data_IF_910539691371
#
_entry.id   IF_910539691371
#
_cell.length_a   1.000
_cell.length_b   1.000
_cell.length_c   1.000
_cell.angle_alpha   90.00
_cell.angle_beta   90.00
_cell.angle_gamma   90.00
#
_symmetry.space_group_name_H-M   'P 1'
#
loop_
_entity.id
_entity.type
_entity.pdbx_description
1 polymer ?
#
# COMPACT_ATOMS: atom_id res chain seq x y z
N UNK A 1 -12.72 7.98 -8.36
CA UNK A 1 -11.17 8.07 -8.51
C UNK A 1 -10.79 8.04 -7.13
N UNK A 2 -9.23 7.75 -6.83
CA UNK A 2 -8.68 7.92 -6.10
C UNK A 2 -7.39 7.99 -6.66
N UNK A 3 -6.56 8.81 -5.28
CA UNK A 3 -5.06 9.14 -5.40
C UNK A 3 -4.32 8.46 -4.61
N UNK A 4 -3.05 7.56 -5.31
CA UNK A 4 -2.21 7.01 -4.15
C UNK A 4 -1.25 7.18 -4.16
N UNK A 5 -0.30 8.14 -3.48
CA UNK A 5 1.10 8.87 -2.90
C UNK A 5 1.82 8.11 -2.65
N UNK A 6 3.21 8.29 -3.44
CA UNK A 6 4.57 7.48 -2.96
C UNK A 6 6.02 8.36 -3.19
N UNK A 7 6.20 8.79 -1.92
CA UNK A 7 7.73 10.05 -2.11
C UNK A 7 9.03 9.23 -2.20
N UNK A 8 8.98 8.46 -3.38
CA UNK A 8 9.95 7.82 -4.14
C UNK A 8 10.79 6.81 -3.01
N UNK A 9 11.04 5.92 -3.03
CA UNK A 9 12.01 5.12 -2.53
C UNK A 9 13.11 4.19 -3.26
N UNK A 10 13.13 4.61 -4.69
CA UNK A 10 14.52 3.96 -5.28
C UNK A 10 14.78 5.14 -5.78
N UNK A 11 16.59 5.55 -5.30
CA UNK A 11 17.24 5.98 -6.21
C UNK A 11 17.44 5.75 -7.63
N UNK A 12 17.65 4.63 -7.95
CA UNK A 12 17.41 4.06 -9.10
C UNK A 12 16.36 4.09 -10.12
N UNK A 13 15.81 4.54 -9.77
CA UNK A 13 14.64 4.98 -10.60
C UNK A 13 14.35 6.58 -11.07
N UNK A 14 15.02 7.34 -10.10
CA UNK A 14 14.88 8.64 -10.03
C UNK A 14 16.18 8.73 -11.06
N UNK A 15 16.79 8.35 -11.12
CA UNK A 15 18.19 8.27 -11.94
C UNK A 15 17.34 8.43 -13.48
N UNK A 16 16.94 7.53 -13.50
CA UNK A 16 16.91 7.09 -14.80
C UNK A 16 15.72 7.49 -15.26
N UNK A 17 14.79 8.63 -14.89
CA UNK A 17 14.10 9.28 -14.95
C UNK A 17 14.66 10.92 -15.20
N UNK A 18 15.42 11.14 -14.60
CA UNK A 18 16.47 12.30 -14.85
C UNK A 18 16.09 13.39 -13.53
N UNK A 19 15.02 12.60 -12.35
CA UNK A 19 14.94 13.17 -11.54
C UNK A 19 15.59 13.40 -10.07
N UNK A 20 15.99 14.44 -9.61
CA UNK A 20 16.49 14.78 -8.23
C UNK A 20 16.35 13.54 -7.24
N UNK A 21 17.16 13.07 -6.54
CA UNK A 21 16.85 12.20 -5.26
C UNK A 21 17.27 12.79 -4.24
N UNK A 22 15.93 13.33 -3.52
CA UNK A 22 16.81 14.23 -2.29
C UNK A 22 16.39 13.21 -0.92
N UNK A 23 16.97 13.54 0.05
CA UNK A 23 17.28 12.78 1.20
C UNK A 23 16.09 12.86 2.17
N UNK A 24 15.77 11.39 2.56
CA UNK A 24 14.69 11.03 3.54
C UNK A 24 13.88 12.10 3.48
N UNK A 25 13.86 13.05 4.71
CA UNK A 25 12.99 13.99 5.06
C UNK A 25 12.88 15.05 4.04
N UNK A 26 13.61 15.51 3.16
CA UNK A 26 13.45 16.20 2.15
C UNK A 26 12.16 15.15 1.06
N UNK A 27 12.27 14.06 0.73
CA UNK A 27 11.31 13.63 -0.04
C UNK A 27 10.05 13.85 0.96
N UNK A 28 9.61 13.42 1.82
CA UNK A 28 8.04 14.05 2.70
C UNK A 28 8.16 15.37 2.91
N UNK A 29 8.86 16.15 3.05
CA UNK A 29 8.39 17.28 3.26
C UNK A 29 7.97 17.85 1.71
N UNK A 30 8.74 17.66 0.64
CA UNK A 30 7.85 17.79 -0.61
C UNK A 30 6.87 17.38 -1.40
N UNK A 31 6.58 16.21 -0.33
CA UNK A 31 5.02 15.20 -1.25
C UNK A 31 3.97 16.30 0.02
N UNK A 32 4.51 16.49 1.15
CA UNK A 32 3.67 17.50 2.39
C UNK A 32 3.67 18.53 1.23
N UNK A 33 4.37 19.66 0.95
CA UNK A 33 4.29 20.66 0.12
C UNK A 33 3.53 20.70 -1.38
N UNK A 34 3.16 19.15 -1.67
CA UNK A 34 2.42 19.35 -2.64
C UNK A 34 0.86 18.34 -2.41
N UNK A 35 0.52 17.98 -1.83
CA UNK A 35 -0.83 17.59 -1.02
C UNK A 35 -1.29 18.62 -0.79
N UNK A 36 -0.19 19.69 0.00
CA UNK A 36 -1.79 21.12 0.12
C UNK A 36 -1.62 21.94 -1.05
N UNK A 37 -0.74 21.73 -2.26
CA UNK A 37 -1.07 22.66 -3.51
C UNK A 37 -2.24 21.76 -4.02
N UNK A 38 -2.00 20.14 -3.80
CA UNK A 38 -3.15 19.30 -4.73
C UNK A 38 -4.79 19.93 -4.19
N UNK A 39 -4.26 20.00 -2.65
CA UNK A 39 -5.53 20.59 -1.88
C UNK A 39 -6.71 21.54 -1.94
N UNK A 40 -5.53 22.54 -2.33
CA UNK A 40 -5.60 23.75 -2.41
C UNK A 40 -6.05 24.17 -4.34
N UNK A 41 -5.58 23.66 -4.98
CA UNK A 41 -5.92 23.31 -6.44
C UNK A 41 -7.44 22.34 -6.58
N UNK A 42 -7.82 21.79 -5.36
CA UNK A 42 -9.41 21.82 -5.52
C UNK A 42 -10.67 22.53 -4.97
N UNK A 43 -9.88 23.04 -4.14
CA UNK A 43 -10.89 23.61 -3.34
C UNK A 43 -10.65 25.04 -4.03
N UNK A 44 -10.27 25.95 -4.16
CA UNK A 44 -9.61 27.27 -4.67
C UNK A 44 -9.35 27.61 -6.13
N UNK A 45 -10.29 29.06 -6.65
CA UNK A 45 -10.40 29.08 -7.66
C UNK A 45 -8.91 29.56 -8.61
N UNK A 46 -8.43 30.17 -7.88
CA UNK A 46 -6.74 30.55 -7.40
C UNK A 46 -6.02 30.66 -6.72
N UNK A 47 -4.94 30.30 -6.94
CA UNK A 47 -3.77 30.66 -5.54
C UNK A 47 -2.38 31.04 -6.07
N UNK A 48 -1.63 31.49 -5.28
CA UNK A 48 -0.40 31.66 -5.69
C UNK A 48 0.20 30.84 -4.35
N UNK A 49 1.66 30.08 -4.42
CA UNK A 49 2.20 29.62 -3.33
C UNK A 49 4.08 30.18 -3.75
N UNK A 50 4.61 30.64 -2.79
CA UNK A 50 6.22 30.13 -3.08
C UNK A 50 6.83 29.63 -1.52
N UNK A 51 7.01 28.31 -1.93
CA UNK A 51 7.62 26.92 -0.90
C UNK A 51 8.81 27.19 -0.91
N UNK A 52 9.11 25.84 -0.27
CA UNK A 52 10.17 25.59 -0.22
C UNK A 52 10.76 24.61 -2.01
N UNK A 53 10.19 23.59 -2.33
CA UNK A 53 10.40 22.82 -3.74
C UNK A 53 8.90 23.58 -4.47
N UNK A 54 7.83 24.11 -4.34
CA UNK A 54 7.35 24.06 -5.87
C UNK A 54 6.53 26.22 -5.51
N UNK A 55 7.11 26.45 -6.65
CA UNK A 55 6.64 28.24 -6.79
C UNK A 55 5.45 27.94 -7.86
N UNK A 56 4.02 28.30 -7.47
CA UNK A 56 3.41 28.74 -8.05
C UNK A 56 2.30 30.46 -7.99
N UNK A 57 1.89 30.80 -9.51
CA UNK A 57 1.78 31.92 -9.33
C UNK A 57 0.38 31.99 -10.28
N UNK A 58 -0.75 32.26 -9.61
CA UNK A 58 -2.34 32.16 -9.67
C UNK A 58 -2.63 30.63 -10.87
N UNK A 59 -2.36 29.67 -9.79
CA UNK A 59 -2.40 29.02 -10.61
C UNK A 59 -4.04 28.34 -10.49
N UNK A 60 -4.60 27.77 -11.35
CA UNK A 60 -6.13 27.73 -11.75
C UNK A 60 -5.93 25.98 -11.76
N UNK A 61 -7.21 25.54 -11.55
CA UNK A 61 -7.64 23.75 -12.30
C UNK A 61 -8.37 23.42 -12.28
N UNK A 62 -9.32 23.58 -13.52
CA UNK A 62 -10.37 23.30 -14.22
C UNK A 62 -10.66 21.65 -14.65
N UNK A 63 -11.93 20.98 -14.80
CA UNK A 63 -12.71 21.17 -13.54
C UNK A 63 -13.06 20.77 -12.25
N UNK A 64 -13.40 21.21 -11.05
CA UNK A 64 -13.30 20.46 -10.03
C UNK A 64 -13.57 19.39 -9.77
N UNK A 65 -13.19 18.54 -8.81
CA UNK A 65 -13.65 17.25 -8.36
C UNK A 65 -14.73 17.55 -7.90
N UNK A 66 -16.13 16.76 -8.13
CA UNK A 66 -17.44 16.99 -7.66
C UNK A 66 -17.48 16.53 -5.86
N UNK A 67 -16.33 15.63 -5.95
CA UNK A 67 -16.24 15.18 -4.53
C UNK A 67 -14.06 15.12 -4.83
N UNK A 68 -14.00 15.15 -3.79
CA UNK A 68 -12.68 15.01 -3.37
C UNK A 68 -12.21 13.64 -3.47
N UNK A 69 -11.00 13.58 -4.07
CA UNK A 69 -10.43 12.13 -4.32
C UNK A 69 -9.58 11.32 -3.04
N UNK A 70 -10.20 10.36 -2.42
CA UNK A 70 -9.45 9.71 -1.56
C UNK A 70 -8.18 9.42 -2.02
N UNK A 71 -7.07 9.88 -0.79
CA UNK A 71 -5.89 9.92 -1.17
C UNK A 71 -5.12 9.04 -0.57
N UNK A 72 -4.66 8.14 -0.56
CA UNK A 72 -4.01 6.88 -0.50
C UNK A 72 -2.34 6.99 -0.35
N UNK A 73 -1.86 7.22 1.05
CA UNK A 73 -0.41 6.92 0.82
C UNK A 73 0.26 5.57 1.91
N UNK A 74 1.66 5.05 1.57
CA UNK A 74 2.13 4.46 2.35
C UNK A 74 3.86 4.43 2.74
N UNK A 75 3.64 4.11 3.55
CA UNK A 75 5.33 4.39 4.33
C UNK A 75 5.53 3.61 5.71
N UNK A 76 6.99 3.91 6.08
CA UNK A 76 6.93 2.96 7.48
C UNK A 76 7.78 3.96 8.44
N UNK A 77 8.39 5.07 8.25
CA UNK A 77 9.43 5.81 9.01
C UNK A 77 8.59 6.75 9.65
N UNK A 78 8.59 7.46 10.88
CA UNK A 78 7.41 8.29 11.52
C UNK A 78 7.40 9.36 10.57
N UNK A 79 8.44 10.18 10.08
CA UNK A 79 8.31 10.96 8.82
C UNK A 79 7.33 10.89 8.08
N UNK A 80 7.02 9.25 7.62
CA UNK A 80 6.65 9.04 6.45
C UNK A 80 4.55 9.02 6.95
N UNK A 81 4.81 8.27 8.60
CA UNK A 81 3.47 8.18 9.47
C UNK A 81 2.77 9.12 9.65
N UNK A 82 3.90 10.57 10.03
CA UNK A 82 3.55 11.97 10.22
C UNK A 82 2.67 12.86 9.52
N UNK A 83 3.60 12.69 7.99
CA UNK A 83 2.73 13.43 6.39
C UNK A 83 1.51 12.80 6.29
N UNK A 84 1.49 11.06 6.77
CA UNK A 84 -0.18 10.54 5.93
C UNK A 84 -0.63 10.86 6.80
N UNK A 85 -0.84 10.52 8.16
CA UNK A 85 -1.71 10.83 9.25
C UNK A 85 -1.67 12.60 9.15
N UNK A 86 -1.10 13.43 8.55
CA UNK A 86 -1.74 14.53 8.23
C UNK A 86 -2.18 15.11 7.20
N UNK A 87 -2.42 14.45 6.26
CA UNK A 87 -2.39 15.16 5.17
C UNK A 87 -3.38 13.72 4.03
N UNK A 88 -3.48 12.76 4.00
CA UNK A 88 -4.29 11.47 3.68
C UNK A 88 -5.41 11.09 4.23
N UNK A 89 -5.95 10.45 3.55
CA UNK A 89 -7.32 9.90 3.75
C UNK A 89 -7.27 8.41 4.13
N UNK A 90 -6.27 7.84 3.60
CA UNK A 90 -5.51 6.12 3.94
C UNK A 90 -4.48 5.68 4.20
N UNK A 91 -3.99 5.04 5.27
CA UNK A 91 -2.56 4.71 5.17
C UNK A 91 -2.67 2.90 4.45
N UNK A 92 -1.63 2.56 3.98
CA UNK A 92 -1.81 1.27 2.89
C UNK A 92 -0.26 1.21 3.36
N UNK A 93 -0.33 -0.22 4.11
CA UNK A 93 0.80 -1.23 4.92
C UNK A 93 0.94 -2.43 3.89
N UNK A 94 2.43 -2.56 3.43
CA UNK A 94 3.04 -4.02 3.65
C UNK A 94 2.45 -4.86 4.26
N UNK A 95 2.04 -6.36 3.40
CA UNK A 95 2.18 -7.36 3.96
C UNK A 95 2.34 -7.50 5.49
N UNK A 96 1.69 -8.25 6.38
CA UNK A 96 1.99 -8.74 7.94
C UNK A 96 0.90 -9.31 8.63
N UNK A 97 1.31 -9.86 9.41
CA UNK A 97 0.22 -10.70 10.61
C UNK A 97 -0.74 -9.77 11.40
N UNK A 98 -1.76 -10.11 11.30
CA UNK A 98 -3.00 -9.14 11.83
C UNK A 98 -2.67 -8.43 12.84
N UNK A 99 -2.00 -9.02 13.86
CA UNK A 99 -1.84 -8.63 15.06
C UNK A 99 -0.92 -7.43 15.04
N UNK A 100 0.43 -7.76 14.05
CA UNK A 100 1.36 -6.82 14.01
C UNK A 100 0.74 -5.53 13.42
N UNK A 101 -0.23 -5.86 11.87
CA UNK A 101 -0.96 -4.54 11.91
C UNK A 101 -1.83 -3.37 12.13
N UNK A 102 -2.38 -5.01 13.55
CA UNK A 102 -3.17 -3.78 14.53
C UNK A 102 -2.05 -2.65 15.17
N UNK A 103 -0.87 -3.27 15.62
CA UNK A 103 0.01 -2.37 16.07
C UNK A 103 0.24 -1.07 15.58
N UNK A 104 0.43 -1.37 13.88
CA UNK A 104 0.23 0.11 12.71
C UNK A 104 -0.95 0.66 12.84
N UNK A 105 -2.06 -0.34 13.11
CA UNK A 105 -2.92 0.90 13.32
C UNK A 105 -3.21 1.71 14.42
N UNK A 106 -2.81 0.96 15.71
CA UNK A 106 -3.13 2.20 16.86
C UNK A 106 -2.01 2.85 16.74
N UNK A 107 -0.65 2.99 16.06
CA UNK A 107 0.13 3.94 15.92
C UNK A 107 -0.35 5.39 15.33
N UNK A 108 -1.02 4.91 14.16
CA UNK A 108 -1.52 5.64 13.19
C UNK A 108 -3.09 6.51 13.89
N UNK A 109 -3.81 5.74 14.47
CA UNK A 109 -4.96 6.38 15.17
C UNK A 109 -4.44 7.44 16.18
N UNK A 110 -3.55 7.08 16.94
CA UNK A 110 -2.94 8.00 17.92
C UNK A 110 -2.15 9.11 17.45
N UNK A 111 -1.54 9.24 15.90
CA UNK A 111 -1.26 10.23 15.66
C UNK A 111 -2.56 11.33 14.90
N UNK A 112 -3.45 10.56 14.52
CA UNK A 112 -4.56 11.14 13.86
C UNK A 112 -5.42 11.88 15.37
N UNK A 113 -5.42 11.43 16.54
CA UNK A 113 -6.10 11.71 17.76
C UNK A 113 -5.10 12.89 18.06
N UNK A 114 -3.79 13.01 18.14
CA UNK A 114 -3.86 13.86 18.67
C UNK A 114 -3.47 15.37 18.05
N UNK A 115 -4.01 14.96 16.51
CA UNK A 115 -3.86 16.37 15.44
C UNK A 115 -5.41 16.70 15.39
N UNK A 116 -6.18 15.84 16.48
CA UNK A 116 -7.79 16.53 15.99
C UNK A 116 -8.29 15.95 15.30
N UNK A 117 -8.10 14.57 14.10
CA UNK A 117 -8.52 14.32 12.90
C UNK A 117 -9.30 13.11 12.95
N UNK A 118 -10.11 13.22 12.40
CA UNK A 118 -10.85 11.45 12.04
C UNK A 118 -9.79 10.72 11.90
N UNK A 119 -10.74 9.03 12.20
CA UNK A 119 -10.44 8.16 11.57
C UNK A 119 -9.56 7.71 10.26
N UNK A 120 -8.93 6.97 10.15
CA UNK A 120 -8.49 6.84 8.86
C UNK A 120 -9.00 5.59 7.79
N UNK A 121 -8.99 5.00 7.10
CA UNK A 121 -9.24 4.00 6.21
C UNK A 121 -7.42 3.15 6.31
N UNK A 122 -7.50 2.25 6.47
CA UNK A 122 -6.47 1.45 6.73
C UNK A 122 -6.63 0.46 5.32
N UNK A 123 -5.37 0.15 4.73
CA UNK A 123 -5.39 -0.91 3.52
C UNK A 123 -4.26 -1.88 4.15
N UNK A 124 -4.23 -2.80 3.75
CA UNK A 124 -3.06 -4.14 3.57
C UNK A 124 -2.90 -4.76 2.04
N UNK A 125 -1.30 -4.11 1.70
CA UNK A 125 -1.14 -5.63 0.48
C UNK A 125 -0.79 -6.81 0.66
N UNK A 126 -1.26 -7.16 -0.08
CA UNK A 126 -1.09 -9.08 0.02
C UNK A 126 -0.88 -9.52 -1.03
N UNK A 127 -0.02 -10.30 -0.52
CA UNK A 127 -0.54 -11.66 -2.21
C UNK A 127 -1.13 -13.06 -1.81
N UNK A 128 -1.85 -13.16 -2.72
CA UNK A 128 -3.23 -14.54 -2.46
C UNK A 128 -2.70 -15.27 -3.47
N UNK A 129 -3.19 -16.58 -2.85
CA UNK A 129 -3.22 -17.92 -3.33
C UNK A 129 -4.06 -18.79 -2.58
N UNK A 130 -5.05 -19.35 -3.40
CA UNK A 130 -6.23 -19.84 -3.36
C UNK A 130 -6.12 -21.18 -4.01
N UNK A 131 -5.99 -23.01 -3.80
CA UNK A 131 -6.18 -23.62 -3.64
C UNK A 131 -6.65 -24.76 -2.97
N UNK A 132 -7.10 -25.87 -3.49
CA UNK A 132 -7.73 -26.48 -2.71
C UNK A 132 -7.45 -27.55 -1.72
N UNK A 133 -5.93 -27.54 -1.51
CA UNK A 133 -4.91 -28.75 -0.74
C UNK A 133 -4.22 -27.58 -0.49
N UNK A 134 -3.09 -27.67 1.00
CA UNK A 134 -1.82 -26.89 1.20
C UNK A 134 -0.52 -27.72 0.27
N UNK A 135 -1.06 -29.10 -0.26
CA UNK A 135 0.17 -29.16 -1.71
C UNK A 135 0.27 -28.66 -2.98
N UNK A 136 -0.82 -27.94 -2.84
CA UNK A 136 -1.01 -27.09 -4.12
C UNK A 136 -0.47 -25.70 -3.94
N UNK A 137 -0.82 -24.96 -3.02
CA UNK A 137 -0.30 -23.63 -2.72
C UNK A 137 1.15 -23.75 -1.98
N UNK A 138 1.33 -24.87 -2.01
CA UNK A 138 2.98 -25.14 -1.49
C UNK A 138 3.64 -25.08 -2.19
N UNK A 139 3.07 -26.12 -3.83
CA UNK A 139 3.62 -25.65 -5.13
C UNK A 139 3.51 -24.44 -5.76
N UNK A 140 2.51 -24.07 -5.61
CA UNK A 140 2.46 -22.00 -6.15
C UNK A 140 3.24 -21.50 -5.30
N UNK A 141 3.71 -21.26 -4.15
CA UNK A 141 5.01 -20.43 -3.68
C UNK A 141 6.01 -21.13 -4.26
N UNK A 142 6.51 -22.25 -4.45
CA UNK A 142 7.35 -22.24 -4.97
C UNK A 142 7.56 -22.08 -6.43
N UNK A 143 6.73 -22.11 -7.19
CA UNK A 143 6.73 -21.60 -8.75
C UNK A 143 6.99 -20.56 -8.85
N UNK A 144 6.18 -18.94 -8.00
CA UNK A 144 6.56 -17.56 -7.64
C UNK A 144 7.53 -17.16 -7.08
N UNK A 145 8.01 -17.69 -6.05
CA UNK A 145 9.66 -17.63 -5.71
C UNK A 145 10.96 -18.13 -6.15
N UNK A 146 10.47 -19.17 -7.16
CA UNK A 146 11.74 -19.51 -8.05
C UNK A 146 12.19 -18.04 -8.61
N UNK A 147 13.27 -17.27 -7.89
CA UNK A 147 14.07 -16.24 -8.75
C UNK A 147 15.12 -16.36 -8.96
N UNK A 148 15.67 -17.53 -8.22
CA UNK A 148 17.31 -17.48 -8.17
C UNK A 148 17.45 -17.74 -9.87
N UNK A 149 17.05 -18.05 -10.50
CA UNK A 149 17.28 -18.34 -11.79
C UNK A 149 17.70 -17.37 -12.86
N UNK A 150 16.83 -16.07 -12.35
CA UNK A 150 16.99 -14.83 -13.12
C UNK A 150 17.90 -13.81 -12.22
N UNK A 151 19.35 -13.61 -13.04
CA UNK A 151 20.69 -12.91 -13.04
C UNK A 151 20.06 -11.23 -12.81
N UNK A 152 18.79 -10.89 -13.64
CA UNK A 152 18.29 -9.76 -13.66
C UNK A 152 17.91 -9.51 -12.34
N UNK A 153 16.86 -10.46 -11.90
CA UNK A 153 15.76 -10.11 -10.88
C UNK A 153 16.72 -10.29 -9.25
N UNK A 154 17.90 -10.98 -9.52
CA UNK A 154 18.79 -11.10 -7.99
C UNK A 154 19.19 -9.89 -8.32
N UNK A 155 19.68 -9.11 -9.35
CA UNK A 155 20.78 -8.16 -9.23
C UNK A 155 19.67 -6.78 -9.15
N UNK A 156 18.70 -6.59 -9.76
CA UNK A 156 17.65 -5.79 -8.57
C UNK A 156 16.98 -5.89 -7.80
N UNK A 157 16.73 -7.16 -6.99
CA UNK A 157 17.32 -7.21 -5.61
C UNK A 157 18.21 -6.79 -4.59
N UNK A 158 19.39 -6.79 -5.29
CA UNK A 158 20.66 -6.13 -4.32
C UNK A 158 20.86 -4.88 -4.37
N UNK A 159 20.58 -4.25 -5.43
CA UNK A 159 20.87 -3.07 -5.88
C UNK A 159 19.78 -2.46 -4.67
N UNK A 160 17.99 -2.76 -5.10
CA UNK A 160 17.31 -2.06 -3.93
C UNK A 160 17.41 -2.57 -2.51
N UNK A 161 18.26 -3.62 -2.27
CA UNK A 161 18.21 -3.80 -0.44
C UNK A 161 19.86 -2.62 -0.11
N UNK A 162 20.33 -2.32 -1.07
CA UNK A 162 21.77 -1.41 -0.99
C UNK A 162 21.17 0.06 -0.81
N UNK A 163 20.17 0.14 -1.29
CA UNK A 163 19.58 1.48 -1.63
C UNK A 163 18.53 2.05 -0.97
N UNK A 164 17.50 1.19 0.02
CA UNK A 164 16.74 1.48 0.53
C UNK A 164 16.14 0.94 1.93
N UNK A 165 16.11 2.07 2.93
CA UNK A 165 15.74 2.12 3.80
C UNK A 165 14.99 2.06 5.06
N UNK A 166 14.72 0.40 5.08
CA UNK A 166 13.61 -0.66 5.36
C UNK A 166 13.55 -0.79 6.75
N UNK A 167 12.92 -0.58 7.84
CA UNK A 167 12.13 -0.93 9.34
C UNK A 167 12.71 -2.47 9.49
N UNK A 168 12.47 -3.15 7.91
CA UNK A 168 12.71 -4.36 8.36
C UNK A 168 13.99 -4.90 7.61
N UNK A 169 14.29 -6.34 7.53
CA UNK A 169 15.34 -6.77 6.49
C UNK A 169 14.07 -7.96 5.69
N UNK A 170 14.12 -7.99 4.32
CA UNK A 170 13.54 -8.11 3.22
C UNK A 170 14.00 -9.18 2.74
N UNK A 171 13.38 -10.74 2.79
CA UNK A 171 14.04 -11.70 2.13
C UNK A 171 13.87 -11.79 0.82
N UNK A 172 14.39 -12.53 -0.03
CA UNK A 172 14.39 -13.00 -1.76
C UNK A 172 13.09 -13.18 -2.10
N UNK A 173 12.70 -14.02 -1.43
CA UNK A 173 11.23 -14.16 -1.71
C UNK A 173 10.13 -13.26 -0.95
N UNK A 174 10.46 -12.99 -0.23
CA UNK A 174 9.20 -11.22 0.39
C UNK A 174 9.26 -10.28 -0.55
N UNK A 175 11.09 -10.13 -1.35
CA UNK A 175 10.58 -9.30 -2.51
C UNK A 175 10.37 -9.76 -3.67
N UNK A 176 10.57 -10.90 -4.33
CA UNK A 176 9.91 -11.29 -4.96
C UNK A 176 8.02 -11.65 -5.35
N UNK A 177 7.69 -11.25 -4.49
CA UNK A 177 6.19 -11.85 -4.13
C UNK A 177 5.65 -9.72 -3.44
N UNK A 178 5.87 -9.20 -4.07
CA UNK A 178 5.40 -7.38 -3.39
C UNK A 178 5.92 -7.21 -2.37
N UNK A 179 7.06 -7.59 -1.57
CA UNK A 179 7.27 -6.88 -1.13
C UNK A 179 7.18 -7.17 0.40
N UNK A 180 6.93 -8.21 0.75
CA UNK A 180 6.32 -9.03 2.10
C UNK A 180 4.44 -9.84 2.01
N UNK A 181 4.39 -9.51 0.72
CA UNK A 181 2.86 -10.00 0.41
C UNK A 181 2.54 -11.43 0.95
N UNK A 182 3.31 -12.14 1.55
CA UNK A 182 3.26 -13.59 1.38
C UNK A 182 3.01 -13.74 3.33
N UNK A 183 3.55 -12.82 3.92
CA UNK A 183 3.47 -12.24 5.17
C UNK A 183 1.98 -12.13 5.32
N UNK A 184 0.91 -11.64 4.60
CA UNK A 184 -0.69 -11.12 4.92
C UNK A 184 -1.04 -12.74 5.31
N UNK A 185 -0.39 -14.02 5.16
CA UNK A 185 -1.26 -15.33 4.92
C UNK A 185 -2.40 -15.17 4.53
N UNK A 186 -2.52 -15.22 3.42
CA UNK A 186 -4.15 -14.93 2.16
C UNK A 186 -3.56 -15.88 1.60
N UNK A 187 -2.67 -16.90 1.57
CA UNK A 187 -2.55 -18.11 0.78
C UNK A 187 -2.64 -19.25 1.68
N UNK A 188 -3.98 -20.36 1.10
CA UNK A 188 -4.32 -21.37 1.61
C UNK A 188 -5.64 -21.99 1.01
N UNK A 189 -5.98 -22.96 1.65
CA UNK A 189 -7.63 -23.16 1.30
C UNK A 189 -8.77 -22.16 1.11
N UNK A 190 -9.85 -22.31 0.61
CA UNK A 190 -10.86 -21.47 0.44
C UNK A 190 -11.28 -21.00 1.76
N UNK A 191 -11.74 -22.08 2.75
CA UNK A 191 -11.94 -21.50 4.20
C UNK A 191 -10.79 -20.83 5.01
N UNK A 192 -9.88 -20.91 4.78
CA UNK A 192 -8.15 -20.26 5.26
C UNK A 192 -8.00 -18.91 5.08
N UNK A 193 -8.31 -18.61 3.34
CA UNK A 193 -7.98 -17.69 3.23
C UNK A 193 -9.24 -16.57 3.77
N UNK A 194 -10.49 -17.07 3.56
CA UNK A 194 -11.58 -16.53 3.93
C UNK A 194 -11.64 -16.28 5.49
N UNK A 195 -11.21 -16.87 6.32
CA UNK A 195 -11.08 -16.47 7.49
C UNK A 195 -9.71 -15.63 8.10
N UNK A 196 -8.86 -15.39 7.24
CA UNK A 196 -7.62 -14.66 7.40
C UNK A 196 -8.35 -13.37 6.94
N UNK A 197 -8.87 -12.96 6.15
CA UNK A 197 -10.14 -11.43 5.75
C UNK A 197 -10.59 -11.61 6.69
N UNK A 198 -11.12 -12.40 7.66
CA UNK A 198 -11.99 -11.80 8.54
C UNK A 198 -10.91 -11.28 9.82
N UNK A 199 -9.96 -11.72 10.01
CA UNK A 199 -8.89 -11.91 11.00
C UNK A 199 -8.19 -10.41 10.78
N UNK A 200 -8.52 -9.95 9.54
CA UNK A 200 -8.12 -8.38 9.00
C UNK A 200 -8.83 -7.71 9.61
N UNK A 201 -10.36 -7.93 8.77
CA UNK A 201 -11.48 -7.10 9.39
C UNK A 201 -11.90 -7.03 10.93
N UNK A 202 -11.34 -7.61 11.37
CA UNK A 202 -11.43 -7.51 13.06
C UNK A 202 -10.28 -6.60 13.78
N UNK A 203 -9.41 -6.66 13.19
CA UNK A 203 -8.34 -6.09 13.49
C UNK A 203 -8.51 -4.26 13.22
N UNK A 204 -9.06 -3.93 12.26
CA UNK A 204 -9.68 -2.54 11.76
C UNK A 204 -9.29 -2.33 10.31
N UNK A 205 -9.21 -3.75 9.31
CA UNK A 205 -8.52 -3.31 7.93
C UNK A 205 -9.91 -2.97 7.14
N UNK A 206 -9.76 -2.07 6.29
CA UNK A 206 -10.93 -1.77 5.34
C UNK A 206 -10.72 -2.29 4.12
N UNK A 207 -9.53 -2.44 3.75
CA UNK A 207 -9.12 -2.58 2.38
C UNK A 207 -8.27 -3.80 2.77
N UNK A 208 -8.17 -4.85 1.10
CA UNK A 208 -7.19 -5.40 0.70
C UNK A 208 -6.41 -5.05 -0.81
N UNK A 209 -5.54 -5.08 -0.79
CA UNK A 209 -4.90 -4.43 -1.77
C UNK A 209 -4.23 -6.13 -2.54
N UNK A 210 -4.90 -7.13 -3.38
CA UNK A 210 -4.49 -8.09 -3.65
C UNK A 210 -3.21 -7.99 -4.70
N UNK A 211 -2.15 -8.63 -4.51
CA UNK A 211 -1.66 -8.89 -5.79
C UNK A 211 -1.60 -10.45 -6.09
N UNK A 212 -1.34 -11.07 -7.26
CA UNK A 212 -1.77 -12.53 -7.81
C UNK A 212 -0.99 -12.67 -9.22
N UNK A 213 -0.64 -14.07 -9.19
CA UNK A 213 -0.09 -14.29 -10.61
C UNK A 213 -0.05 -15.55 -11.12
N UNK A 214 -0.97 -15.84 -12.58
CA UNK A 214 -1.30 -14.87 -13.37
C UNK A 214 -2.96 -14.31 -13.01
N UNK A 215 -3.00 -12.96 -13.29
CA UNK A 215 -3.62 -11.82 -12.27
C UNK A 215 -5.31 -12.30 -12.52
N UNK A 216 -5.28 -12.56 -13.88
CA UNK A 216 -7.38 -13.03 -14.39
C UNK A 216 -7.87 -14.01 -13.68
N UNK A 217 -6.81 -15.12 -13.77
CA UNK A 217 -7.11 -16.30 -13.61
C UNK A 217 -7.54 -16.63 -11.57
N UNK A 218 -6.31 -16.14 -11.14
CA UNK A 218 -6.19 -16.14 -10.02
C UNK A 218 -7.44 -14.79 -9.14
N UNK A 219 -7.71 -13.88 -9.82
CA UNK A 219 -8.18 -13.10 -9.45
C UNK A 219 -10.04 -13.50 -9.59
N UNK A 220 -10.19 -14.49 -10.73
CA UNK A 220 -11.68 -15.13 -10.66
C UNK A 220 -11.57 -16.09 -10.24
N UNK A 221 -10.67 -16.94 -9.25
CA UNK A 221 -10.25 -18.47 -8.40
C UNK A 221 -10.75 -17.36 -6.60
N UNK A 222 -10.22 -16.18 -6.54
CA UNK A 222 -10.55 -15.92 -5.30
C UNK A 222 -11.64 -15.14 -4.98
N UNK A 223 -12.61 -13.95 -6.45
CA UNK A 223 -13.62 -13.99 -6.75
C UNK A 223 -14.46 -15.16 -5.92
N UNK A 224 -14.51 -16.34 -6.55
CA UNK A 224 -15.58 -17.30 -6.09
C UNK A 224 -15.25 -18.05 -4.92
N UNK A 225 -14.60 -18.73 -4.57
CA UNK A 225 -13.84 -19.32 -3.59
C UNK A 225 -13.65 -18.67 -2.45
N UNK A 226 -14.39 -17.35 -2.12
CA UNK A 226 -13.34 -16.21 -1.18
C UNK A 226 -14.65 -15.36 -1.06
N UNK A 227 -15.09 -14.62 -2.05
CA UNK A 227 -15.73 -13.28 -1.77
C UNK A 227 -17.70 -14.33 -2.29
N UNK A 228 -17.96 -14.90 -3.11
CA UNK A 228 -18.92 -15.61 -3.29
C UNK A 228 -19.73 -16.20 -2.30
N UNK A 229 -19.22 -17.05 -1.68
CA UNK A 229 -19.03 -17.76 -0.41
C UNK A 229 -19.59 -16.77 1.03
N UNK A 230 -18.80 -15.86 1.05
CA UNK A 230 -19.26 -14.54 2.00
C UNK A 230 -20.53 -13.81 1.89
N UNK A 231 -20.92 -13.63 0.88
CA UNK A 231 -22.46 -13.34 0.24
C UNK A 231 -23.58 -14.07 0.37
N UNK A 232 -23.08 -15.16 -0.05
CA UNK A 232 -24.18 -16.39 0.38
C UNK A 232 -24.58 -16.55 2.02
N UNK A 233 -23.02 -16.68 2.94
CA UNK A 233 -23.73 -16.89 4.27
C UNK A 233 -24.19 -15.31 4.93
N UNK A 234 -24.01 -14.55 4.22
CA UNK A 234 -24.84 -12.95 4.70
C UNK A 234 -26.17 -12.89 4.35
N UNK A 235 -26.25 -13.36 3.23
CA UNK A 235 -28.35 -13.96 2.85
C UNK A 235 -28.56 -14.68 3.63
N UNK A 236 -28.16 -16.04 3.99
CA UNK A 236 -28.59 -16.71 4.80
C UNK A 236 -28.82 -16.41 6.27
N UNK A 237 -28.02 -15.60 6.50
CA UNK A 237 -28.41 -15.05 8.02
C UNK A 237 -29.18 -13.87 8.60
N UNK A 238 -29.87 -13.12 6.77
CA UNK A 238 -30.98 -12.27 7.48
C UNK A 238 -32.08 -12.93 7.06
#
# INVERSE_FOLDING_TARGET
MSLNVVSSWWAGEARKYGVQFDEHDDRYARTSEWLEIVDRLWKEDHFSIDGKYYKLEDAVMQPKPIKKPIIYAGGESDKAKDTIARQCDAYVMHGDEPERVRVKIDDMEQRREKLGLPPMIYGVAGYTIVRDSDAEVKKEIERITDVKQSAAGYGNYQDWLANTKLEQQVSLEDYSVSNRGLRSGLTGTPAHVADRVGEFERVGVNLLLLQCSPQIEEMERFSEAVIGKKQTANIAAT
#
